data_IF_719492799982
#
_entry.id   IF_719492799982
#
_cell.length_a   1.000
_cell.length_b   1.000
_cell.length_c   1.000
_cell.angle_alpha   90.00
_cell.angle_beta   90.00
_cell.angle_gamma   90.00
#
_symmetry.space_group_name_H-M   'P 1'
#
loop_
_entity.id
_entity.type
_entity.pdbx_description
1 polymer ?
#
# COMPACT_ATOMS: atom_id res chain seq x y z
N UNK A 1 8.79 3.80 -5.67
CA UNK A 1 9.23 4.79 -6.57
C UNK A 1 7.49 5.28 -6.67
N UNK A 2 7.65 6.83 -7.57
CA UNK A 2 6.18 7.51 -8.39
C UNK A 2 5.58 6.67 -8.59
N UNK A 3 4.29 6.74 -9.02
CA UNK A 3 4.14 5.96 -10.37
C UNK A 3 4.50 6.25 -11.83
N UNK A 4 4.63 4.77 -12.14
CA UNK A 4 5.07 4.43 -13.81
C UNK A 4 4.14 4.37 -14.39
N UNK A 5 4.29 4.79 -15.61
CA UNK A 5 3.34 4.75 -16.48
C UNK A 5 4.07 4.17 -17.92
N UNK A 6 2.99 3.57 -18.71
CA UNK A 6 3.34 3.12 -19.86
C UNK A 6 3.83 4.14 -21.19
N UNK A 7 5.29 4.85 -20.74
CA UNK A 7 5.65 6.16 -21.58
C UNK A 7 6.57 5.65 -22.24
N UNK A 8 7.26 6.15 -23.63
CA UNK A 8 8.07 5.86 -24.27
C UNK A 8 9.34 7.08 -23.95
N UNK A 9 10.28 6.96 -23.10
CA UNK A 9 11.33 7.35 -22.60
C UNK A 9 11.95 8.08 -23.21
N UNK A 10 11.91 8.64 -24.56
CA UNK A 10 12.79 9.52 -25.55
C UNK A 10 11.12 10.87 -26.10
N UNK A 11 10.22 9.84 -26.01
CA UNK A 11 9.20 11.22 -26.25
C UNK A 11 8.20 11.69 -25.57
N UNK A 12 8.20 11.03 -24.06
CA UNK A 12 7.41 11.37 -23.47
C UNK A 12 5.42 10.31 -23.68
N UNK A 13 5.54 10.17 -24.55
CA UNK A 13 4.05 9.40 -25.06
C UNK A 13 3.87 8.34 -24.80
N UNK A 14 1.99 7.79 -24.67
CA UNK A 14 2.12 6.66 -24.00
C UNK A 14 2.37 6.13 -25.01
N UNK A 15 2.45 4.71 -24.93
CA UNK A 15 2.16 3.76 -25.52
C UNK A 15 0.96 3.17 -26.47
N UNK A 16 1.05 3.32 -27.78
CA UNK A 16 -0.12 3.02 -28.88
C UNK A 16 -0.45 1.64 -28.27
N UNK A 17 -1.87 1.78 -28.02
CA UNK A 17 -2.33 0.37 -27.44
C UNK A 17 -2.15 -0.27 -25.68
N UNK A 18 -2.63 -1.30 -25.54
CA UNK A 18 -2.51 -1.77 -24.50
C UNK A 18 -1.58 -2.54 -23.94
N UNK A 19 -1.08 -3.42 -24.75
CA UNK A 19 0.38 -4.28 -24.46
C UNK A 19 1.73 -3.39 -24.94
N UNK A 20 1.54 -2.47 -25.36
CA UNK A 20 2.30 -1.54 -25.61
C UNK A 20 2.82 -0.72 -24.20
N UNK A 21 1.50 -0.30 -23.56
CA UNK A 21 1.62 0.34 -22.29
C UNK A 21 2.32 -0.27 -20.99
N UNK A 22 1.60 -1.61 -20.87
CA UNK A 22 2.29 -2.59 -19.86
C UNK A 22 3.90 -2.58 -20.53
N UNK A 23 4.30 -3.26 -21.28
CA UNK A 23 5.61 -3.64 -21.96
C UNK A 23 6.78 -2.19 -21.89
N UNK A 24 5.86 -0.71 -21.85
CA UNK A 24 6.69 0.21 -21.49
C UNK A 24 6.78 0.41 -20.08
N UNK A 25 5.91 0.59 -19.40
CA UNK A 25 5.45 0.47 -17.87
C UNK A 25 6.88 -0.11 -17.40
N UNK A 26 6.53 -1.76 -17.37
CA UNK A 26 7.75 -2.37 -16.37
C UNK A 26 8.88 -2.00 -16.98
N UNK A 27 8.70 -2.02 -18.42
CA UNK A 27 10.19 -1.38 -19.06
C UNK A 27 11.30 0.18 -18.35
N UNK A 28 10.15 0.69 -18.16
CA UNK A 28 10.26 2.09 -17.50
C UNK A 28 10.82 1.56 -15.85
N UNK A 29 10.12 0.56 -15.43
CA UNK A 29 10.51 0.56 -14.08
C UNK A 29 11.90 0.07 -13.96
N UNK A 30 12.15 -0.91 -15.39
CA UNK A 30 13.17 -2.04 -14.59
C UNK A 30 14.79 -0.53 -14.82
N UNK A 31 14.62 0.38 -15.97
CA UNK A 31 15.40 1.23 -16.30
C UNK A 31 15.53 2.20 -15.24
N UNK A 32 14.40 2.51 -14.61
CA UNK A 32 13.77 3.91 -13.07
C UNK A 32 15.36 3.33 -11.94
N UNK A 33 15.13 1.90 -11.99
CA UNK A 33 15.65 1.08 -10.38
C UNK A 33 17.38 0.75 -11.06
N UNK A 34 17.70 0.67 -12.37
CA UNK A 34 19.05 -0.05 -13.04
C UNK A 34 19.80 2.06 -12.90
N UNK A 35 19.09 3.10 -12.89
CA UNK A 35 19.21 3.99 -12.79
C UNK A 35 19.88 5.12 -11.32
N UNK A 36 19.34 4.52 -10.59
CA UNK A 36 19.16 4.08 -9.06
C UNK A 36 20.59 3.48 -8.44
N UNK A 37 20.83 2.16 -10.01
CA UNK A 37 22.51 1.77 -9.38
C UNK A 37 21.92 0.60 -8.55
N UNK A 38 20.64 -0.09 -8.48
CA UNK A 38 19.80 -1.19 -7.89
C UNK A 38 19.45 -2.18 -9.10
N UNK A 39 19.34 -3.17 -8.59
CA UNK A 39 18.69 -4.41 -9.61
C UNK A 39 17.02 -4.66 -9.53
N UNK A 40 16.71 -5.17 -10.12
CA UNK A 40 15.39 -6.05 -9.75
C UNK A 40 14.92 -6.87 -9.34
N UNK A 41 16.42 -7.55 -8.93
CA UNK A 41 16.08 -8.18 -7.64
C UNK A 41 16.36 -7.45 -5.93
N UNK A 42 16.70 -6.15 -6.41
CA UNK A 42 16.26 -5.32 -5.09
C UNK A 42 14.74 -4.76 -4.87
N UNK A 43 14.08 -5.41 -5.98
CA UNK A 43 12.11 -4.92 -5.69
C UNK A 43 11.86 -6.15 -4.86
N UNK A 44 11.09 -5.80 -3.81
CA UNK A 44 10.03 -6.48 -2.65
C UNK A 44 9.39 -6.55 -2.92
N UNK A 45 8.17 -5.42 -4.01
CA UNK A 45 6.63 -5.64 -4.30
C UNK A 45 6.42 -4.56 -4.99
N UNK A 46 5.94 -4.90 -5.91
CA UNK A 46 5.37 -3.85 -7.11
C UNK A 46 3.52 -4.23 -7.08
N UNK A 47 3.20 -3.19 -6.81
CA UNK A 47 2.11 -2.84 -7.10
C UNK A 47 1.32 -2.62 -8.55
N UNK A 48 0.72 -3.06 -9.27
CA UNK A 48 -0.13 -2.97 -10.32
C UNK A 48 -1.45 -2.36 -10.50
N UNK A 49 -1.50 -1.25 -11.18
CA UNK A 49 -2.92 0.01 -11.22
C UNK A 49 -3.05 -0.54 -12.52
N UNK A 50 -4.07 -0.80 -12.48
CA UNK A 50 -4.97 -0.79 -13.99
C UNK A 50 -6.33 0.07 -13.98
N UNK A 51 -6.55 0.65 -14.90
CA UNK A 51 -7.69 0.82 -15.49
C UNK A 51 -9.29 0.43 -15.36
N UNK A 52 -9.18 -1.00 -15.94
CA UNK A 52 -10.15 -2.17 -15.65
C UNK A 52 -9.91 -3.61 -15.87
N UNK A 53 -10.36 -4.39 -15.62
CA UNK A 53 -9.71 -5.82 -15.08
C UNK A 53 -9.51 -6.71 -16.40
N UNK A 54 -9.53 -5.70 -17.46
CA UNK A 54 -8.89 -6.96 -18.85
C UNK A 54 -7.89 -6.53 -19.21
N UNK A 55 -6.88 -5.19 -18.00
CA UNK A 55 -5.54 -5.41 -18.09
C UNK A 55 -4.72 -6.55 -17.70
N UNK A 56 -5.74 -7.23 -16.50
CA UNK A 56 -5.18 -8.69 -15.74
C UNK A 56 -4.27 -9.24 -16.70
N UNK A 57 -4.76 -9.22 -18.03
CA UNK A 57 -4.37 -10.85 -18.88
C UNK A 57 -2.74 -9.87 -19.27
N UNK A 58 -2.60 -8.59 -19.33
CA UNK A 58 -1.62 -8.19 -19.99
C UNK A 58 -0.35 -8.15 -19.20
N UNK A 59 -0.67 -8.14 -17.68
CA UNK A 59 0.75 -8.27 -16.82
C UNK A 59 1.69 -9.35 -16.85
N UNK A 60 1.07 -10.88 -16.86
CA UNK A 60 2.07 -11.47 -17.06
C UNK A 60 3.36 -11.42 -17.76
N UNK A 61 3.17 -11.05 -18.88
CA UNK A 61 3.90 -11.35 -20.44
C UNK A 61 5.09 -10.51 -19.79
N UNK A 62 5.14 -9.08 -19.49
CA UNK A 62 6.27 -7.89 -19.14
C UNK A 62 6.56 -8.65 -18.09
N UNK A 63 6.59 -8.95 -16.82
CA UNK A 63 6.59 -9.27 -15.26
C UNK A 63 7.24 -10.56 -15.65
N UNK A 64 7.07 -11.60 -16.40
CA UNK A 64 8.29 -13.08 -16.40
C UNK A 64 9.46 -12.42 -17.42
N UNK A 65 9.48 -11.36 -17.80
CA UNK A 65 10.37 -10.71 -19.16
C UNK A 65 11.67 -10.16 -17.58
N UNK A 66 11.24 -9.23 -16.93
CA UNK A 66 11.57 -8.69 -15.77
C UNK A 66 12.15 -9.79 -14.49
N UNK A 67 10.91 -10.47 -13.81
CA UNK A 67 11.66 -11.38 -13.31
C UNK A 67 11.04 -13.05 -13.52
N UNK A 68 12.05 -13.68 -14.09
CA UNK A 68 11.72 -15.25 -14.81
C UNK A 68 12.12 -16.21 -14.12
N UNK A 69 12.64 -16.02 -13.10
CA UNK A 69 13.12 -17.05 -11.99
C UNK A 69 11.83 -17.20 -10.98
N UNK A 70 11.41 -18.02 -10.91
CA UNK A 70 9.98 -18.43 -10.20
C UNK A 70 10.03 -18.31 -8.41
N UNK A 71 11.30 -18.33 -7.85
CA UNK A 71 11.81 -18.50 -6.99
C UNK A 71 12.59 -17.59 -6.50
N UNK A 72 12.13 -15.97 -7.00
CA UNK A 72 13.11 -15.05 -7.13
C UNK A 72 11.85 -13.91 -8.04
N UNK A 73 10.69 -14.18 -7.64
CA UNK A 73 9.96 -12.77 -7.85
C UNK A 73 9.25 -12.61 -6.74
N UNK A 74 9.01 -10.62 -6.75
CA UNK A 74 8.64 -10.19 -5.79
C UNK A 74 7.17 -10.38 -5.30
N UNK A 75 6.54 -9.81 -4.47
CA UNK A 75 5.39 -9.76 -3.79
C UNK A 75 4.42 -8.24 -5.16
N UNK A 76 3.27 -8.94 -5.63
CA UNK A 76 2.28 -8.36 -6.16
C UNK A 76 1.25 -8.26 -5.73
N UNK A 77 0.65 -6.67 -5.78
CA UNK A 77 -0.90 -6.53 -5.57
C UNK A 77 -0.92 -5.91 -7.04
N UNK A 78 -2.09 -6.25 -7.69
CA UNK A 78 -3.05 -6.28 -8.85
C UNK A 78 -4.21 -5.27 -8.29
N UNK A 79 -4.22 -4.36 -8.75
CA UNK A 79 -5.72 -3.31 -8.50
C UNK A 79 -5.90 -2.55 -9.30
N UNK A 80 -7.78 -2.18 -9.19
CA UNK A 80 -8.25 -1.67 -10.92
C UNK A 80 -8.63 -0.30 -9.71
N UNK A 81 -8.58 0.75 -10.36
CA UNK A 81 -9.17 1.84 -9.52
C UNK A 81 -9.20 3.27 -11.43
N UNK A 82 -9.60 4.10 -11.44
CA UNK A 82 -9.53 5.23 -12.45
C UNK A 82 -8.02 5.85 -12.49
N UNK A 83 -7.89 5.72 -13.51
CA UNK A 83 -6.49 6.45 -13.74
C UNK A 83 -6.95 7.36 -14.94
N UNK A 84 -5.72 7.85 -14.72
CA UNK A 84 -5.71 9.22 -15.61
C UNK A 84 -5.81 9.04 -17.45
N UNK A 85 -6.67 10.43 -18.00
CA UNK A 85 -6.97 9.48 -19.21
C UNK A 85 -5.93 9.28 -20.21
N UNK A 86 -6.46 8.41 -21.02
CA UNK A 86 -5.68 7.60 -21.62
C UNK A 86 -4.61 6.44 -20.90
N UNK A 87 -4.51 6.28 -19.94
CA UNK A 87 -3.74 5.58 -19.00
C UNK A 87 -4.00 4.73 -18.38
N UNK A 88 -3.63 3.16 -19.27
CA UNK A 88 -4.27 2.22 -18.51
C UNK A 88 -3.83 1.19 -17.54
N UNK A 89 -2.19 1.78 -17.45
CA UNK A 89 -1.77 1.18 -16.13
C UNK A 89 -0.48 2.05 -15.47
N UNK A 90 -0.65 1.63 -14.24
CA UNK A 90 0.93 2.45 -13.67
C UNK A 90 1.31 1.38 -12.87
N UNK A 91 2.49 1.47 -12.29
CA UNK A 91 3.23 0.57 -11.50
C UNK A 91 4.20 2.02 -10.67
N UNK A 92 3.87 0.76 -8.83
CA UNK A 92 4.45 1.34 -7.98
C UNK A 92 5.57 0.13 -7.90
N UNK A 93 6.89 0.64 -7.49
CA UNK A 93 7.97 -0.92 -6.45
C UNK A 93 8.23 -0.03 -5.37
N UNK A 94 8.50 -0.80 -4.31
CA UNK A 94 9.28 -0.73 -3.08
C UNK A 94 10.44 -1.55 -3.03
N UNK A 95 11.12 -1.83 -2.31
CA UNK A 95 12.35 -2.91 -2.30
C UNK A 95 13.64 -2.07 -1.12
N UNK A 96 14.70 -3.07 -1.54
CA UNK A 96 15.46 -3.31 -0.35
C UNK A 96 17.12 -3.27 -1.30
N UNK A 97 18.02 -1.97 -1.13
CA UNK A 97 19.19 -1.95 -2.17
C UNK A 97 19.60 -3.10 -1.24
N UNK A 98 20.56 -4.21 -2.07
CA UNK A 98 21.18 -4.80 -2.25
C UNK A 98 20.68 -6.39 -1.20
N UNK A 99 19.29 -6.45 -1.25
CA UNK A 99 18.77 -7.24 -0.68
C UNK A 99 18.31 -8.56 -1.18
N UNK A 100 18.87 -9.85 -0.74
CA UNK A 100 18.69 -11.14 -1.62
C UNK A 100 16.76 -11.57 -1.14
N UNK A 101 16.29 -11.50 -1.78
CA UNK A 101 14.78 -11.53 -2.00
C UNK A 101 14.79 -13.67 -1.48
N UNK A 102 13.51 -13.70 -0.79
CA UNK A 102 12.88 -15.17 0.14
C UNK A 102 11.85 -14.90 -1.15
N UNK A 103 11.41 -15.79 -1.49
CA UNK A 103 9.94 -16.09 -1.61
C UNK A 103 9.13 -16.72 -0.22
N UNK A 104 7.44 -16.28 0.34
CA UNK A 104 7.44 -16.82 1.11
C UNK A 104 5.92 -17.51 0.65
N UNK A 105 5.92 -18.92 0.96
CA UNK A 105 4.23 -19.70 0.52
C UNK A 105 3.71 -20.00 1.73
N UNK A 106 2.52 -20.30 1.92
CA UNK A 106 1.32 -20.57 2.62
C UNK A 106 1.51 -22.38 1.89
N UNK A 107 1.99 -23.25 2.98
CA UNK A 107 1.53 -24.17 2.77
C UNK A 107 0.29 -24.86 2.33
N UNK A 108 -0.56 -25.26 1.41
CA UNK A 108 -1.27 -25.42 0.82
C UNK A 108 -2.32 -24.25 -0.03
N UNK A 109 -1.91 -23.26 0.17
CA UNK A 109 -2.40 -22.26 -0.95
C UNK A 109 -1.74 -22.06 -2.08
N UNK A 110 -2.27 -21.37 -2.80
CA UNK A 110 -1.70 -20.40 -4.41
C UNK A 110 -2.28 -19.69 -4.48
N UNK A 111 -1.48 -18.86 -5.78
CA UNK A 111 -1.84 -17.96 -6.79
C UNK A 111 -2.31 -18.36 -7.79
N UNK A 112 -2.57 -17.62 -8.60
CA UNK A 112 -2.94 -18.20 -10.38
C UNK A 112 -2.08 -17.78 -11.16
N UNK A 113 -1.68 -16.40 -10.54
CA UNK A 113 -0.68 -15.11 -11.07
C UNK A 113 1.20 -16.28 -10.92
N UNK A 114 1.58 -15.56 -11.62
CA UNK A 114 3.29 -16.07 -11.34
C UNK A 114 4.07 -15.32 -10.26
N UNK A 115 3.48 -15.34 -8.91
CA UNK A 115 3.77 -14.38 -8.19
C UNK A 115 3.56 -15.33 -6.52
N UNK A 116 4.80 -15.44 -5.74
CA UNK A 116 4.74 -15.90 -3.81
C UNK A 116 3.72 -15.17 -3.34
N UNK A 117 3.36 -15.83 -2.45
CA UNK A 117 2.54 -15.42 -1.58
C UNK A 117 2.87 -14.19 -0.84
N UNK A 118 3.72 -13.71 -0.84
CA UNK A 118 4.99 -13.26 -0.35
C UNK A 118 6.66 -13.07 -0.19
N UNK A 119 7.01 -12.00 -0.19
CA UNK A 119 8.82 -12.15 -0.01
C UNK A 119 9.52 -11.47 1.16
N UNK A 120 10.47 -11.77 1.88
CA UNK A 120 11.31 -11.45 2.70
C UNK A 120 12.55 -10.49 1.89
N UNK A 121 12.95 -9.02 1.99
CA UNK A 121 13.70 -8.78 1.18
C UNK A 121 14.57 -8.11 2.24
N UNK A 122 15.53 -8.92 2.88
CA UNK A 122 16.43 -8.12 3.88
C UNK A 122 15.37 -7.97 5.16
N UNK A 123 15.80 -7.05 6.12
CA UNK A 123 14.36 -7.02 6.84
C UNK A 123 13.29 -7.12 7.02
N UNK A 124 12.91 -6.69 5.53
CA UNK A 124 11.85 -6.48 5.08
C UNK A 124 10.79 -7.85 4.67
N UNK A 125 9.75 -7.48 4.87
CA UNK A 125 8.61 -8.89 3.96
C UNK A 125 7.52 -7.41 3.78
N UNK A 126 7.17 -8.49 2.95
CA UNK A 126 6.18 -7.55 1.73
C UNK A 126 4.98 -9.12 1.59
N UNK A 127 4.07 -8.90 1.99
CA UNK A 127 2.78 -9.43 1.36
C UNK A 127 2.25 -9.41 -0.48
N UNK A 128 2.48 -10.50 -0.91
CA UNK A 128 1.03 -10.66 -2.14
C UNK A 128 -0.71 -10.46 -1.49
N UNK A 129 -1.07 -10.41 -2.43
CA UNK A 129 -2.74 -10.40 -1.42
C UNK A 129 -3.21 -11.64 -0.81
N UNK A 130 -3.60 -11.60 0.15
CA UNK A 130 -3.59 -12.60 1.20
C UNK A 130 -5.55 -12.68 1.14
N UNK A 131 -6.15 -13.89 1.35
CA UNK A 131 -7.90 -13.57 1.39
C UNK A 131 -7.79 -15.01 2.54
N UNK A 132 -9.49 -15.29 2.76
CA UNK A 132 -9.79 -16.37 3.68
C UNK A 132 -9.80 -17.42 2.61
N UNK A 133 -8.84 -17.85 2.36
CA UNK A 133 -8.44 -19.29 1.67
C UNK A 133 -8.20 -20.37 3.05
N UNK A 134 -9.17 -21.60 3.11
CA UNK A 134 -8.60 -22.05 3.82
C UNK A 134 -7.52 -23.30 3.49
N UNK A 135 -6.37 -23.22 3.98
CA UNK A 135 -4.87 -23.85 3.82
C UNK A 135 -4.95 -25.31 3.30
N UNK A 136 -5.99 -25.76 3.73
CA UNK A 136 -6.69 -27.71 3.54
C UNK A 136 -7.11 -27.49 2.33
N UNK A 137 -7.85 -26.56 1.73
CA UNK A 137 -8.91 -27.29 0.70
C UNK A 137 -8.37 -26.04 -0.09
N UNK A 138 -7.33 -25.22 -0.67
CA UNK A 138 -7.63 -23.71 -0.78
C UNK A 138 -8.65 -23.20 -1.84
N UNK A 139 -9.90 -23.07 -0.95
CA UNK A 139 -10.68 -22.56 -1.25
C UNK A 139 -11.56 -21.60 -0.10
N UNK A 140 -12.29 -20.19 -0.48
CA UNK A 140 -12.54 -19.30 0.21
C UNK A 140 -13.72 -20.36 1.49
N UNK A 141 -13.48 -20.03 2.69
CA UNK A 141 -13.99 -20.12 3.86
C UNK A 141 -15.77 -19.22 3.66
N UNK A 142 -16.65 -20.39 3.73
CA UNK A 142 -17.83 -19.48 3.60
C UNK A 142 -18.78 -18.56 5.18
N UNK A 143 -19.01 -17.48 4.82
CA UNK A 143 -19.08 -16.43 5.67
C UNK A 143 -18.00 -15.38 5.83
N UNK A 144 -18.73 -13.86 6.27
CA UNK A 144 -17.96 -12.89 6.59
C UNK A 144 -17.04 -12.94 7.30
N UNK A 145 -17.23 -13.15 8.64
CA UNK A 145 -16.09 -13.24 9.96
C UNK A 145 -15.03 -14.71 9.45
N UNK A 146 -16.09 -15.89 9.50
CA UNK A 146 -15.08 -16.46 9.13
C UNK A 146 -13.82 -16.21 8.22
N UNK A 147 -14.30 -15.88 7.26
CA UNK A 147 -13.25 -15.12 5.76
C UNK A 147 -11.78 -14.15 6.35
N UNK A 148 -12.62 -13.32 7.38
CA UNK A 148 -11.60 -12.47 7.75
C UNK A 148 -10.71 -13.35 8.75
N UNK A 149 -11.22 -13.93 9.93
CA UNK A 149 -10.39 -14.34 10.77
C UNK A 149 -9.23 -15.60 9.69
N UNK A 150 -9.81 -16.10 8.70
CA UNK A 150 -8.66 -17.05 8.14
C UNK A 150 -7.76 -16.36 7.19
N UNK A 151 -8.37 -15.28 6.80
CA UNK A 151 -7.65 -14.25 6.15
C UNK A 151 -6.36 -13.57 7.22
N UNK A 152 -6.70 -13.41 8.35
CA UNK A 152 -5.74 -12.82 9.41
C UNK A 152 -4.85 -13.93 9.72
N UNK A 153 -5.66 -15.09 9.76
CA UNK A 153 -4.69 -16.73 10.08
C UNK A 153 -3.09 -16.31 9.09
N UNK A 154 -3.81 -16.26 7.81
CA UNK A 154 -2.52 -16.47 6.78
C UNK A 154 -2.04 -15.44 6.63
N UNK A 155 -1.84 -14.39 7.17
CA UNK A 155 -1.12 -13.43 7.16
C UNK A 155 -0.23 -13.56 8.49
N UNK A 156 -0.99 -13.86 9.73
CA UNK A 156 0.28 -14.58 10.65
C UNK A 156 0.98 -15.80 10.08
N UNK A 157 0.52 -16.85 9.87
CA UNK A 157 0.99 -18.00 8.91
C UNK A 157 1.98 -16.91 7.53
N UNK A 158 1.95 -16.44 7.28
CA UNK A 158 3.17 -15.86 6.12
C UNK A 158 4.80 -15.10 6.93
N UNK A 159 4.05 -14.10 7.86
CA UNK A 159 4.91 -13.87 8.44
C UNK A 159 5.70 -14.57 9.27
N UNK A 160 5.41 -15.74 9.90
CA UNK A 160 5.88 -16.86 10.65
C UNK A 160 6.86 -17.16 9.58
N UNK A 161 6.72 -18.10 8.63
CA UNK A 161 7.38 -18.14 7.52
C UNK A 161 8.47 -17.44 7.46
N UNK A 162 8.41 -16.00 7.29
CA UNK A 162 9.55 -15.20 7.39
C UNK A 162 10.48 -15.31 8.10
N UNK A 163 9.86 -15.90 9.31
CA UNK A 163 10.74 -16.06 10.62
C UNK A 163 10.32 -14.69 12.14
N UNK A 164 9.48 -13.97 11.58
CA UNK A 164 8.83 -12.98 12.35
C UNK A 164 7.55 -13.55 13.07
N UNK A 165 7.06 -12.88 13.59
CA UNK A 165 5.41 -12.46 14.34
C UNK A 165 4.70 -11.38 13.61
N UNK A 166 3.46 -11.06 14.33
CA UNK A 166 2.63 -10.30 14.40
C UNK A 166 2.99 -8.93 14.70
N UNK A 167 4.29 -9.06 15.65
CA UNK A 167 5.03 -7.80 16.15
C UNK A 167 5.67 -6.78 15.72
N UNK A 168 6.14 -7.70 13.88
CA UNK A 168 6.67 -7.18 12.98
C UNK A 168 6.07 -6.88 12.16
N UNK A 169 4.52 -6.47 11.91
CA UNK A 169 3.79 -5.84 10.83
C UNK A 169 3.58 -4.59 11.53
N UNK A 170 4.24 -3.89 10.85
CA UNK A 170 4.13 -1.93 10.17
C UNK A 170 2.76 -1.89 10.12
N UNK A 171 2.53 -1.89 8.97
CA UNK A 171 1.32 -2.03 7.86
C UNK A 171 0.16 -2.89 7.45
N UNK A 172 -0.75 -2.60 7.63
CA UNK A 172 -1.67 -3.46 6.67
C UNK A 172 -2.72 -2.20 5.94
N UNK A 173 -3.03 -3.47 4.79
CA UNK A 173 -3.99 -3.07 4.05
C UNK A 173 -5.17 -3.82 3.76
N UNK A 174 -6.26 -3.49 4.01
CA UNK A 174 -7.63 -4.26 4.10
C UNK A 174 -8.40 -3.27 3.01
N UNK A 175 -8.75 -4.73 2.04
CA UNK A 175 -9.60 -4.33 1.35
C UNK A 175 -11.18 -5.20 1.60
N UNK A 176 -11.97 -4.56 1.98
CA UNK A 176 -13.03 -5.18 2.03
C UNK A 176 -14.16 -4.57 0.69
N UNK A 177 -15.11 -6.15 0.26
CA UNK A 177 -16.13 -5.85 -0.22
C UNK A 177 -17.14 -4.68 -0.04
N UNK A 178 -17.52 -4.91 1.18
CA UNK A 178 -18.65 -3.96 2.01
C UNK A 178 -18.46 -3.13 3.05
N UNK A 179 -19.45 -2.23 3.24
CA UNK A 179 -18.75 -1.54 5.04
C UNK A 179 -19.84 -2.09 5.58
N UNK A 180 -20.58 -3.04 5.32
CA UNK A 180 -20.97 -3.75 6.58
C UNK A 180 -20.07 -4.74 7.21
N UNK A 181 -19.24 -5.12 6.30
CA UNK A 181 -18.01 -5.98 6.90
C UNK A 181 -17.30 -5.31 7.95
N UNK A 182 -17.34 -4.19 8.05
CA UNK A 182 -16.51 -3.84 9.02
C UNK A 182 -16.38 -3.88 10.30
N UNK A 183 -17.21 -4.35 11.41
CA UNK A 183 -17.40 -4.45 12.34
C UNK A 183 -16.84 -5.95 12.39
N UNK A 184 -16.83 -6.96 11.56
CA UNK A 184 -16.10 -8.23 11.75
C UNK A 184 -14.65 -7.82 11.24
N UNK A 185 -14.28 -7.04 10.44
CA UNK A 185 -12.79 -6.39 10.45
C UNK A 185 -12.26 -5.86 11.48
N UNK A 186 -13.29 -4.94 12.54
CA UNK A 186 -12.76 -4.50 13.60
C UNK A 186 -12.60 -6.02 15.13
N UNK A 187 -13.51 -6.66 15.07
CA UNK A 187 -13.41 -7.55 15.77
C UNK A 187 -12.01 -8.42 15.62
N UNK A 188 -12.02 -8.83 14.72
CA UNK A 188 -10.52 -9.94 14.27
C UNK A 188 -9.38 -8.67 14.25
N UNK A 189 -9.49 -7.64 13.94
CA UNK A 189 -8.34 -6.65 14.49
C UNK A 189 -7.96 -6.78 15.58
N UNK A 190 -8.84 -6.89 16.68
CA UNK A 190 -8.51 -6.50 18.01
C UNK A 190 -7.80 -7.60 18.53
N UNK A 191 -8.70 -9.07 18.39
CA UNK A 191 -7.88 -10.38 18.45
C UNK A 191 -6.72 -10.82 18.58
N UNK A 192 -6.37 -10.48 17.03
CA UNK A 192 -5.05 -10.26 16.60
C UNK A 192 -3.88 -9.12 16.90
N UNK A 193 -4.52 -8.12 17.24
CA UNK A 193 -3.78 -6.79 17.61
C UNK A 193 -4.36 -6.19 19.50
N UNK A 194 -4.28 -7.09 20.10
CA UNK A 194 -5.13 -6.17 21.42
C UNK A 194 -4.71 -5.43 22.13
N UNK A 195 -3.68 -4.75 22.19
CA UNK A 195 -3.04 -3.81 23.17
C UNK A 195 -2.82 -2.57 22.22
N UNK A 196 -2.70 -1.64 22.62
CA UNK A 196 -3.81 -0.42 22.08
C UNK A 196 -2.58 0.33 22.10
N UNK A 197 -1.09 0.18 22.27
CA UNK A 197 -0.44 1.25 22.55
C UNK A 197 0.42 0.63 21.40
N UNK A 198 0.54 -0.62 20.74
CA UNK A 198 0.82 -1.75 19.69
C UNK A 198 -0.02 -2.57 18.50
N UNK A 199 -0.25 -1.49 17.98
CA UNK A 199 -1.21 -1.76 16.91
C UNK A 199 -0.37 -1.62 15.71
N UNK A 200 -0.33 -2.00 14.64
CA UNK A 200 -0.02 -1.77 13.33
C UNK A 200 -0.51 -0.40 12.75
N UNK A 201 -0.07 0.64 11.92
CA UNK A 201 -0.99 1.43 11.17
C UNK A 201 -1.71 0.33 9.56
N UNK A 202 -2.75 1.15 9.57
CA UNK A 202 -3.87 0.48 8.91
C UNK A 202 -4.66 1.19 8.02
N UNK A 203 -4.82 0.76 6.35
CA UNK A 203 -5.59 1.17 5.86
C UNK A 203 -6.65 0.38 5.16
N UNK A 204 -8.03 1.21 5.24
CA UNK A 204 -9.43 -0.34 4.79
C UNK A 204 -9.80 0.84 4.00
N UNK A 205 -9.66 0.05 2.36
CA UNK A 205 -10.57 0.53 0.95
C UNK A 205 -11.78 -0.55 0.97
N UNK A 206 -12.53 0.13 0.71
CA UNK A 206 -14.09 -0.28 0.28
C UNK A 206 -13.52 -0.50 -1.43
N UNK A 207 -13.44 -1.92 -1.81
CA UNK A 207 -12.84 -2.23 -3.24
C UNK A 207 -13.87 -3.03 -3.90
N UNK A 208 -14.98 -2.16 -5.00
CA UNK A 208 -15.48 -2.56 -5.72
C UNK A 208 -15.45 -4.73 -6.41
N UNK A 209 -14.16 -4.19 -6.72
CA UNK A 209 -13.87 -5.30 -7.24
C UNK A 209 -14.05 -7.03 -6.65
N UNK A 210 -14.56 -6.86 -5.22
CA UNK A 210 -14.56 -8.22 -4.70
C UNK A 210 -16.03 -8.15 -4.39
N UNK A 211 -17.24 -7.18 -5.13
CA UNK A 211 -18.79 -7.56 -5.62
C UNK A 211 -18.91 -8.40 -6.52
N UNK A 212 -19.83 -9.24 -6.27
CA UNK A 212 -20.24 -10.93 -6.97
C UNK A 212 -19.17 -11.64 -6.80
N UNK A 213 -18.00 -11.58 -6.14
CA UNK A 213 -16.95 -12.74 -6.06
C UNK A 213 -17.26 -13.12 -4.58
N UNK A 214 -16.45 -14.55 -4.22
CA UNK A 214 -16.92 -15.19 -3.43
C UNK A 214 -16.02 -14.51 -2.12
N UNK A 215 -14.09 -13.78 -2.59
CA UNK A 215 -13.79 -13.69 -1.98
C UNK A 215 -14.32 -11.48 -0.95
N UNK A 216 -14.61 -11.76 -0.03
CA UNK A 216 -14.82 -10.44 0.69
C UNK A 216 -13.95 -9.95 1.53
N UNK A 217 -12.81 -10.23 1.83
CA UNK A 217 -11.86 -9.16 2.35
C UNK A 217 -10.34 -9.79 1.70
N UNK A 218 -9.66 -9.03 1.44
CA UNK A 218 -7.94 -9.17 0.84
C UNK A 218 -7.41 -8.19 1.85
N UNK A 219 -6.17 -9.14 2.60
CA UNK A 219 -5.32 -8.58 3.07
C UNK A 219 -4.19 -8.30 2.32
N UNK A 220 -3.39 -7.52 2.69
CA UNK A 220 -1.53 -6.75 2.44
C UNK A 220 -1.17 -6.43 3.22
N UNK A 221 0.14 -6.66 3.58
CA UNK A 221 1.22 -6.05 4.64
C UNK A 221 2.35 -5.81 4.30
N UNK A 222 3.29 -4.97 4.94
CA UNK A 222 4.56 -5.25 5.24
C UNK A 222 5.12 -4.85 6.58
N UNK A 223 6.26 -5.46 6.59
CA UNK A 223 6.55 -5.72 7.99
C UNK A 223 8.21 -5.35 8.33
N UNK A 224 8.70 -5.11 9.37
CA UNK A 224 10.13 -5.59 9.46
C UNK A 224 10.34 -5.88 10.80
N UNK A 225 11.23 -7.17 10.13
CA UNK A 225 11.44 -7.84 11.10
C UNK A 225 12.76 -8.01 12.25
N UNK A 226 12.45 -8.19 13.54
CA UNK A 226 13.19 -7.63 14.70
C UNK A 226 12.87 -6.17 15.40
N UNK A 227 12.16 -5.26 14.50
CA UNK A 227 11.60 -4.23 15.01
C UNK A 227 10.76 -4.15 16.35
N UNK A 228 11.19 -3.27 17.64
CA UNK A 228 10.45 -2.59 18.13
C UNK A 228 8.63 -1.95 17.84
N UNK A 229 8.01 -2.36 17.63
CA UNK A 229 6.98 -1.03 17.09
C UNK A 229 6.50 -0.21 18.73
N UNK A 230 6.23 0.77 17.82
CA UNK A 230 5.63 2.29 18.57
C UNK A 230 4.93 3.26 17.84
N UNK A 231 3.23 3.04 18.68
CA UNK A 231 2.45 3.92 18.03
C UNK A 231 3.08 6.10 18.34
N UNK A 232 2.26 6.26 17.26
CA UNK A 232 1.85 7.97 17.52
C UNK A 232 0.90 8.41 16.94
N UNK A 233 0.37 9.23 17.63
CA UNK A 233 -0.95 10.35 17.61
C UNK A 233 -0.81 11.66 17.54
N UNK A 234 -1.50 12.38 16.74
CA UNK A 234 -1.64 13.61 16.95
C UNK A 234 -2.83 14.41 17.50
N UNK A 235 -2.46 14.98 18.69
CA UNK A 235 -3.63 15.41 19.24
C UNK A 235 -4.45 16.31 18.72
N UNK A 236 -6.42 15.39 18.71
CA UNK A 236 -7.17 16.18 18.07
C UNK A 236 -7.41 15.70 16.04
N UNK A 237 -6.49 14.92 16.17
CA UNK A 237 -6.43 13.99 14.51
C UNK A 237 -6.29 12.57 15.14
N UNK A 238 -7.76 11.94 14.74
CA UNK A 238 -7.61 10.69 15.38
C UNK A 238 -8.16 9.94 14.58
N UNK A 239 -8.33 8.72 14.29
CA UNK A 239 -9.52 7.23 13.69
C UNK A 239 -10.78 7.42 14.81
N UNK A 240 -11.16 6.86 13.95
CA UNK A 240 -12.75 6.57 14.84
C UNK A 240 -12.34 4.41 14.54
N UNK A 241 -11.65 4.26 14.17
CA UNK A 241 -11.09 2.89 14.29
C UNK A 241 -10.37 2.46 15.21
N UNK A 242 -10.11 1.47 16.14
CA UNK A 242 -8.73 0.97 16.99
C UNK A 242 -7.48 1.16 15.72
N UNK A 243 -7.04 2.14 15.33
CA UNK A 243 -5.48 2.39 15.05
C UNK A 243 -4.90 3.11 15.40
N UNK A 244 -3.29 3.50 15.20
CA UNK A 244 -2.53 4.63 15.44
C UNK A 244 -2.80 5.44 14.05
N UNK A 245 -2.17 6.58 14.40
CA UNK A 245 -1.91 7.38 13.49
C UNK A 245 -0.94 7.00 12.49
N UNK A 246 -0.07 6.85 13.28
CA UNK A 246 1.27 6.30 12.62
C UNK A 246 2.05 5.37 13.62
N UNK A 247 2.92 3.87 12.71
CA UNK A 247 3.71 3.73 13.61
C UNK A 247 5.07 3.40 13.36
N UNK A 248 6.21 3.36 13.73
CA UNK A 248 7.25 3.02 13.69
C UNK A 248 7.70 1.27 14.32
N UNK A 249 8.70 0.53 13.14
CA UNK A 249 9.02 -0.68 13.76
C UNK A 249 10.68 -0.59 13.05
N UNK A 250 11.67 -0.19 14.34
CA UNK A 250 12.81 -0.18 14.01
C UNK A 250 13.10 1.51 13.91
N UNK A 251 13.50 1.25 12.67
CA UNK A 251 13.63 2.53 11.66
C UNK A 251 12.45 2.67 10.58
N UNK A 252 11.70 2.25 10.16
CA UNK A 252 10.67 2.16 9.45
C UNK A 252 9.37 2.86 9.89
N UNK A 253 9.08 3.83 9.40
CA UNK A 253 7.39 3.73 9.46
C UNK A 253 6.55 3.87 8.47
N UNK A 254 5.51 3.91 9.20
CA UNK A 254 3.70 3.57 8.68
C UNK A 254 3.02 4.46 9.02
N UNK A 255 2.52 5.21 8.45
CA UNK A 255 1.15 5.95 8.60
C UNK A 255 0.00 5.31 8.18
N UNK A 256 -1.06 5.46 9.29
CA UNK A 256 -2.59 5.05 8.81
C UNK A 256 -2.64 6.06 7.80
N UNK A 257 -4.26 6.09 7.45
CA UNK A 257 -4.91 7.49 6.69
C UNK A 257 -5.00 8.59 7.62
N UNK A 258 -3.89 9.47 6.73
CA UNK A 258 -3.68 11.23 7.42
C UNK A 258 -5.04 11.83 6.81
N UNK A 259 -6.16 12.71 7.57
CA UNK A 259 -7.24 13.45 6.97
C UNK A 259 -7.01 15.07 7.29
N UNK A 260 -7.66 15.35 6.51
CA UNK A 260 -8.08 17.31 7.02
C UNK A 260 -9.10 17.28 8.12
N UNK A 261 -7.98 16.78 9.14
CA UNK A 261 -8.83 17.12 10.84
C UNK A 261 -8.25 18.26 11.23
N UNK A 262 -9.20 19.17 11.40
CA UNK A 262 -8.55 20.45 12.38
C UNK A 262 -8.07 20.11 14.16
N UNK A 263 -6.60 19.81 14.42
CA UNK A 263 -6.11 19.51 15.44
C UNK A 263 -6.82 20.47 17.03
N UNK A 264 -7.13 21.02 16.66
CA UNK A 264 -7.61 22.52 17.80
C UNK A 264 -9.24 22.01 17.77
N UNK A 265 -9.73 21.23 16.81
CA UNK A 265 -11.07 21.68 16.91
C UNK A 265 -11.81 19.62 16.90
N UNK A 266 -10.65 19.15 16.61
CA UNK A 266 -11.08 17.34 16.26
C UNK A 266 -12.21 17.49 14.98
N UNK A 267 -12.52 18.67 14.77
CA UNK A 267 -12.91 18.77 13.59
C UNK A 267 -12.84 18.48 12.00
N UNK A 268 -13.48 17.66 11.34
CA UNK A 268 -12.99 17.75 9.40
C UNK A 268 -13.16 19.02 9.06
N UNK A 269 -12.36 19.20 8.14
CA UNK A 269 -13.06 20.56 7.73
C UNK A 269 -13.63 20.70 6.35
N UNK A 270 -14.48 21.11 6.18
CA UNK A 270 -15.97 20.96 5.05
C UNK A 270 -15.27 21.70 3.69
N UNK A 271 -14.27 22.17 3.10
CA UNK A 271 -13.70 22.55 1.85
C UNK A 271 -12.33 21.78 1.44
N UNK A 272 -12.27 21.08 0.52
CA UNK A 272 -11.13 20.53 -0.26
C UNK A 272 -9.76 21.29 -0.07
N UNK A 273 -9.68 22.47 0.03
CA UNK A 273 -8.94 23.17 -0.28
C UNK A 273 -8.16 23.33 1.30
N UNK A 274 -9.02 23.87 2.67
CA UNK A 274 -9.00 23.13 3.75
C UNK A 274 -8.15 21.95 4.56
N UNK A 275 -9.27 20.76 3.98
CA UNK A 275 -8.76 19.04 4.07
C UNK A 275 -7.50 19.08 3.56
N UNK A 276 -7.29 19.30 2.16
CA UNK A 276 -5.96 19.20 1.60
C UNK A 276 -4.83 20.07 2.86
N UNK A 277 -4.94 21.34 2.66
CA UNK A 277 -3.84 21.89 3.90
C UNK A 277 -3.23 21.57 5.27
N UNK A 278 -4.91 20.95 5.78
CA UNK A 278 -4.42 20.42 6.88
C UNK A 278 -4.22 19.06 6.54
N UNK A 279 -4.63 18.25 5.78
CA UNK A 279 -3.92 16.75 5.70
C UNK A 279 -1.89 16.89 5.72
N UNK A 280 -1.61 17.69 5.06
CA UNK A 280 -0.44 18.50 4.88
C UNK A 280 0.26 18.72 6.06
N UNK A 281 -0.49 19.62 6.79
CA UNK A 281 -0.02 19.80 8.44
C UNK A 281 0.12 18.77 9.01
N UNK A 282 -1.14 17.58 9.22
CA UNK A 282 -1.16 16.58 10.34
C UNK A 282 -0.06 16.08 9.61
N UNK A 283 0.13 15.60 8.60
CA UNK A 283 1.08 14.80 7.87
C UNK A 283 2.78 15.76 8.67
N UNK A 284 3.44 16.89 8.58
CA UNK A 284 4.12 17.27 9.39
C UNK A 284 4.36 16.88 11.20
N UNK A 285 2.57 17.55 11.46
CA UNK A 285 2.83 16.80 13.18
C UNK A 285 3.14 15.58 13.58
N UNK A 286 2.80 14.92 12.63
CA UNK A 286 3.05 13.23 13.34
C UNK A 286 4.79 13.07 13.12
N UNK A 287 5.06 13.28 11.90
CA UNK A 287 6.66 13.68 11.53
C UNK A 287 7.22 14.38 13.24
N UNK A 288 6.74 15.23 13.36
CA UNK A 288 7.68 16.14 14.81
C UNK A 288 7.16 15.07 15.71
N UNK A 289 5.92 14.36 15.68
CA UNK A 289 5.54 13.45 17.17
C UNK A 289 6.58 11.98 17.39
N UNK A 290 6.68 11.68 15.72
CA UNK A 290 8.03 10.65 15.63
C UNK A 290 9.59 11.04 16.18
N UNK A 291 9.59 12.47 16.57
CA UNK A 291 10.67 13.37 16.09
C UNK A 291 11.77 13.35 14.93
N UNK A 292 11.10 12.97 14.15
CA UNK A 292 11.63 13.33 12.60
C UNK A 292 11.17 14.54 12.13
N UNK A 293 11.72 14.97 10.99
CA UNK A 293 11.75 15.68 9.71
C UNK A 293 10.74 15.21 8.38
N UNK A 294 10.05 15.89 7.70
CA UNK A 294 9.42 15.73 6.41
C UNK A 294 10.41 14.48 5.27
N UNK A 295 11.52 15.13 5.65
CA UNK A 295 12.47 14.33 4.57
C UNK A 295 13.11 12.63 5.22
N UNK A 296 12.54 12.58 5.85
CA UNK A 296 12.31 10.89 6.48
C UNK A 296 11.36 10.17 5.30
N UNK A 297 10.02 10.99 4.93
CA UNK A 297 9.32 10.57 4.25
C UNK A 297 9.67 9.94 3.13
N UNK A 298 9.84 8.76 2.99
CA UNK A 298 10.11 8.13 1.57
C UNK A 298 9.32 8.16 0.50
N UNK A 299 8.25 8.23 0.71
CA UNK A 299 7.32 7.73 -0.02
C UNK A 299 5.86 8.67 0.62
N UNK A 300 4.32 9.09 -0.45
CA UNK A 300 3.35 9.87 -0.50
C UNK A 300 2.43 9.24 -0.93
N UNK A 301 1.46 8.16 -0.86
CA UNK A 301 0.47 8.34 -1.67
C UNK A 301 -0.90 9.35 -1.31
N UNK A 302 -1.51 9.78 -2.07
CA UNK A 302 -2.34 10.47 -2.03
C UNK A 302 -3.92 10.05 -2.34
N UNK A 303 -4.35 9.77 -1.78
CA UNK A 303 -5.77 9.28 -2.00
C UNK A 303 -7.22 10.36 -2.47
N UNK A 304 -7.40 10.71 -3.32
CA UNK A 304 -8.29 11.57 -3.68
C UNK A 304 -9.80 10.88 -3.97
N UNK A 305 -11.21 11.98 -3.25
CA UNK A 305 -11.98 11.19 -3.98
C UNK A 305 -12.03 11.25 -5.35
N UNK A 306 -11.93 12.77 -6.28
CA UNK A 306 -11.86 12.91 -7.64
C UNK A 306 -10.59 13.35 -7.54
N UNK A 307 -9.93 13.55 -9.03
CA UNK A 307 -8.75 13.36 -9.51
C UNK A 307 -9.09 15.03 -9.85
N UNK A 308 -10.33 15.65 -10.03
CA UNK A 308 -10.33 17.06 -10.05
C UNK A 308 -9.69 17.95 -8.81
N UNK A 309 -9.42 17.52 -7.84
CA UNK A 309 -8.68 17.77 -6.43
C UNK A 309 -6.83 18.22 -6.75
N UNK A 310 -6.38 17.53 -8.13
CA UNK A 310 -5.18 17.51 -8.13
C UNK A 310 -3.86 18.53 -8.18
N UNK A 311 -4.67 19.93 -8.92
CA UNK A 311 -3.95 21.07 -8.35
C UNK A 311 -3.91 21.67 -7.43
N UNK A 312 -4.98 21.46 -6.50
CA UNK A 312 -5.66 21.68 -5.15
C UNK A 312 -3.98 20.87 -4.29
N UNK A 313 -3.93 19.75 -4.61
CA UNK A 313 -3.24 18.69 -3.63
C UNK A 313 -1.40 18.89 -3.94
N UNK A 314 -1.69 19.19 -5.53
CA UNK A 314 -0.45 19.36 -6.02
C UNK A 314 0.25 20.84 -5.32
N UNK A 315 -0.66 21.87 -5.12
CA UNK A 315 0.09 22.96 -4.13
C UNK A 315 0.66 22.47 -3.29
N UNK A 316 -0.41 22.17 -2.21
CA UNK A 316 -0.39 21.59 -0.78
C UNK A 316 1.05 20.81 -0.90
N UNK A 317 1.60 19.93 -1.90
CA UNK A 317 2.87 19.00 -1.63
C UNK A 317 3.59 19.79 -2.11
N UNK A 318 3.58 20.83 -3.16
CA UNK A 318 5.18 21.55 -3.51
C UNK A 318 5.45 22.62 -2.18
N UNK A 319 4.34 23.35 -1.58
CA UNK A 319 4.24 23.97 -0.47
C UNK A 319 5.19 23.00 0.72
N UNK A 320 4.66 22.04 1.26
CA UNK A 320 4.77 21.01 2.06
C UNK A 320 6.28 20.41 1.70
N UNK A 321 6.93 20.10 0.71
CA UNK A 321 8.45 19.94 -0.29
C UNK A 321 8.58 20.84 -1.13
N UNK A 322 9.55 21.74 -0.60
CA UNK A 322 9.63 22.73 -1.85
C UNK A 322 11.08 22.02 -2.51
N UNK A 323 12.17 21.47 -1.52
CA UNK A 323 13.34 21.26 -2.55
C UNK A 323 13.12 20.15 -3.40
N UNK A 324 12.94 19.97 -4.53
CA UNK A 324 12.57 18.98 -5.66
C UNK A 324 13.42 17.76 -4.84
N UNK A 325 14.72 18.06 -4.64
CA UNK A 325 15.83 16.92 -4.55
C UNK A 325 15.46 16.19 -3.29
N UNK A 326 14.52 16.78 -2.44
CA UNK A 326 14.20 15.94 -1.19
C UNK A 326 12.36 15.28 -1.57
N UNK A 327 11.93 15.57 -2.36
CA UNK A 327 10.74 15.29 -2.08
C UNK A 327 10.06 13.45 -1.96
N UNK A 328 9.24 13.38 -1.72
CA UNK A 328 9.15 11.60 -1.44
C UNK A 328 8.59 11.02 -3.17
N UNK A 329 8.81 10.16 -3.01
CA UNK A 329 7.84 9.65 -4.45
C UNK A 329 6.34 9.56 -4.12
N UNK A 330 5.84 10.30 -5.11
CA UNK A 330 4.45 10.45 -4.56
C UNK A 330 3.59 9.31 -5.60
N UNK A 331 2.52 9.11 -5.12
CA UNK A 331 1.35 8.42 -5.94
C UNK A 331 0.01 8.68 -5.68
N UNK A 332 -0.75 9.22 -6.86
CA UNK A 332 -1.93 9.55 -6.72
C UNK A 332 -2.94 9.00 -6.97
N UNK A 333 -4.19 8.53 -6.50
CA UNK A 333 -5.25 7.40 -6.70
C UNK A 333 -6.86 8.53 -6.19
N UNK A 334 -7.23 7.98 -7.21
CA UNK A 334 -9.16 8.17 -7.45
C UNK A 334 -9.75 7.16 -6.63
N UNK A 335 -10.53 7.43 -5.27
CA UNK A 335 -11.08 6.26 -4.70
C UNK A 335 -11.88 6.69 -3.76
N UNK A 336 -12.71 5.54 -3.46
CA UNK A 336 -14.15 5.90 -2.09
C UNK A 336 -13.57 6.04 -0.91
N UNK A 337 -13.54 7.44 -0.31
CA UNK A 337 -12.99 7.76 0.85
C UNK A 337 -13.97 7.68 2.27
N UNK A 338 -13.73 7.38 2.99
CA UNK A 338 -14.82 7.55 4.01
C UNK A 338 -15.48 8.47 4.61
N UNK A 339 -16.98 9.09 5.07
CA UNK A 339 -17.60 10.12 5.14
C UNK A 339 -17.61 11.03 3.98
N UNK A 340 -16.63 12.50 4.93
CA UNK A 340 -17.15 14.01 3.92
C UNK A 340 -15.52 13.91 3.26
N UNK A 341 -14.10 12.59 3.85
CA UNK A 341 -13.09 12.88 3.52
C UNK A 341 -13.30 13.32 1.93
N UNK A 342 -12.31 14.26 1.14
CA UNK A 342 -12.26 14.48 0.31
C UNK A 342 -10.52 14.41 -0.39
N UNK A 343 -10.02 14.25 0.59
CA UNK A 343 -8.04 13.65 0.65
C UNK A 343 -8.19 12.97 1.77
N UNK A 344 -7.01 11.78 1.56
CA UNK A 344 -6.18 11.25 2.92
C UNK A 344 -5.06 11.03 2.12
N UNK A 345 -3.94 11.10 3.06
CA UNK A 345 -2.69 11.08 2.45
C UNK A 345 -1.99 9.99 3.40
N UNK A 346 -1.35 8.96 2.87
CA UNK A 346 -0.58 7.41 3.54
C UNK A 346 1.01 7.38 3.27
N UNK A 347 1.82 7.44 4.13
CA UNK A 347 3.20 7.81 3.91
C UNK A 347 3.90 6.73 4.68
N UNK A 348 4.95 6.62 3.93
CA UNK A 348 6.12 5.16 4.85
C UNK A 348 7.85 6.16 4.68
N UNK A 349 8.36 5.43 4.88
CA UNK A 349 9.85 6.03 5.10
C UNK A 349 10.52 5.80 6.40
N UNK A 350 11.67 6.43 6.25
CA UNK A 350 12.61 5.62 7.61
C UNK A 350 13.17 6.94 8.19
N UNK A 351 12.74 7.10 9.71
CA UNK A 351 13.60 7.77 10.36
C UNK A 351 14.73 7.37 11.22
N UNK A 352 15.49 8.96 11.77
CA UNK A 352 16.54 8.27 12.48
C UNK A 352 16.99 7.30 13.81
#
# INVERSE_FOLDING_TARGET
TSSIEGRDPATGALGDGGEKQFELAFGNLKRLVEQAGLKADDIGHVTVFIGDASGRQLINKPWLQIFPDEHNRPARKTTTYPLPDKVIVQLQAFGVAGAKRQPLEIPGLSHRDPLPMGNKSGSMVYSSVLGGQDPKTNKQVAGTVEQMEQAFQNMRALIEQAGGTTDDIGLVWVFLRDKADQPALIDTWLKMFPHDGDRPSRKTIMYDELKGRETLVQLQFAAALGGKRKNYEVAGVGHHDPIPLGATLGKNFFSSGISGYDSKTGKQAETLERQAALAFQNLRALMTEMGSGLDAVAHLSIMLRDYRAHSIVMKNLLETFPDKDKRPAVHQMALGLPGTNQIQLHAVGIVE
#
